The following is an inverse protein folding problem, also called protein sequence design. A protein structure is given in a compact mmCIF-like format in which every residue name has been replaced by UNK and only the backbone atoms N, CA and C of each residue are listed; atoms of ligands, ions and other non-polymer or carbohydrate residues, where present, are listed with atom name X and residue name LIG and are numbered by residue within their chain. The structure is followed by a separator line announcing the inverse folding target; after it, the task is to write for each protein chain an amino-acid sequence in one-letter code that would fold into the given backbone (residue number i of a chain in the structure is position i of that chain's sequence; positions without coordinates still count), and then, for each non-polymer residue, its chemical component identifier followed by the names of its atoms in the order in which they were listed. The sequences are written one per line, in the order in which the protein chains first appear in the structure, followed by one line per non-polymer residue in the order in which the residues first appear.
data_IF_359518602592
#
_entry.id   IF_359518602592
#
_cell.length_a   1.000
_cell.length_b   1.000
_cell.length_c   1.000
_cell.angle_alpha   90.00
_cell.angle_beta   90.00
_cell.angle_gamma   90.00
#
_symmetry.space_group_name_H-M   'P 1'
#
loop_
_entity.id
_entity.type
_entity.pdbx_description
1 polymer ?
#
# COMPACT_ATOMS: atom_id res chain seq x y z
N UNK A 1 -13.35 21.52 -12.53
CA UNK A 1 -13.53 22.85 -12.08
C UNK A 1 -12.99 23.22 -11.01
N UNK A 2 -11.41 23.89 -10.82
CA UNK A 2 -11.05 24.04 -9.76
C UNK A 2 -11.54 25.70 -9.35
N UNK A 3 -12.27 25.66 -8.51
CA UNK A 3 -13.06 26.53 -7.50
C UNK A 3 -12.06 27.25 -7.11
N UNK A 4 -11.37 28.00 -7.07
CA UNK A 4 -10.00 29.26 -6.33
C UNK A 4 -11.36 30.03 -5.25
N UNK A 5 -11.40 29.86 -3.87
CA UNK A 5 -12.76 30.45 -2.98
C UNK A 5 -11.52 31.61 -2.08
N UNK A 6 -12.19 32.72 -1.93
CA UNK A 6 -11.32 33.35 -1.17
C UNK A 6 -11.44 32.59 0.64
N UNK A 7 -10.25 32.91 1.18
CA UNK A 7 -9.96 32.76 2.59
C UNK A 7 -11.60 32.21 3.45
N UNK A 8 -12.17 33.66 3.74
CA UNK A 8 -13.05 33.54 3.81
C UNK A 8 -14.28 32.50 3.83
N UNK A 9 -14.41 32.25 2.31
CA UNK A 9 -15.31 31.36 1.94
C UNK A 9 -14.71 29.84 1.97
N UNK A 10 -13.50 29.73 2.54
CA UNK A 10 -12.77 28.28 2.32
C UNK A 10 -13.14 28.47 3.87
N UNK A 11 -12.98 28.81 5.01
CA UNK A 11 -13.43 28.87 6.34
C UNK A 11 -14.73 28.58 6.83
N UNK A 12 -15.55 29.06 5.75
CA UNK A 12 -17.00 28.89 5.84
C UNK A 12 -17.48 27.55 5.46
N UNK A 13 -17.01 27.02 4.61
CA UNK A 13 -16.97 26.17 3.65
C UNK A 13 -16.48 24.65 4.74
N UNK A 14 -15.15 25.04 5.07
CA UNK A 14 -14.96 23.84 5.98
C UNK A 14 -15.96 24.21 7.23
N UNK A 15 -16.48 25.16 7.91
CA UNK A 15 -17.30 25.06 9.22
C UNK A 15 -18.33 24.14 8.84
N UNK A 16 -19.10 24.38 7.68
CA UNK A 16 -19.96 23.61 7.18
C UNK A 16 -19.87 22.40 6.86
N UNK A 17 -18.75 21.79 6.73
CA UNK A 17 -18.74 20.53 6.32
C UNK A 17 -18.00 19.65 7.39
N UNK A 18 -17.47 20.46 8.23
CA UNK A 18 -16.69 20.17 9.56
C UNK A 18 -17.13 20.02 10.69
N UNK A 19 -18.40 20.49 11.08
CA UNK A 19 -19.28 20.47 12.17
C UNK A 19 -19.08 19.42 12.84
N UNK A 20 -18.84 18.32 12.42
CA UNK A 20 -18.68 16.62 12.68
C UNK A 20 -17.27 16.00 12.73
N UNK A 21 -16.10 17.07 12.39
CA UNK A 21 -14.86 16.73 12.55
C UNK A 21 -13.81 17.35 13.40
N UNK A 22 -13.24 17.35 14.32
CA UNK A 22 -12.81 18.05 15.30
C UNK A 22 -11.80 18.38 14.77
N UNK A 23 -11.54 19.90 13.97
CA UNK A 23 -10.01 20.43 13.41
C UNK A 23 -9.71 21.16 14.63
N UNK A 24 -9.65 21.13 15.69
CA UNK A 24 -8.62 21.44 16.53
C UNK A 24 -7.43 21.64 16.23
N UNK A 25 -7.28 23.04 16.46
CA UNK A 25 -5.82 23.38 16.06
C UNK A 25 -4.45 22.69 14.72
N UNK A 26 -5.17 22.94 13.47
CA UNK A 26 -4.77 22.90 12.38
C UNK A 26 -3.45 23.81 11.70
N UNK A 27 -2.37 24.27 12.05
CA UNK A 27 -1.53 25.39 11.75
C UNK A 27 -1.46 25.36 9.89
N UNK A 28 -1.25 23.90 9.76
CA UNK A 28 -0.94 24.00 8.16
C UNK A 28 -1.80 22.42 7.50
N UNK A 29 -2.54 22.31 6.69
CA UNK A 29 -3.00 21.17 6.01
C UNK A 29 -4.18 21.16 4.53
N UNK A 30 -4.12 20.22 4.25
CA UNK A 30 -4.87 20.14 2.71
C UNK A 30 -6.58 19.25 3.09
N UNK A 31 -7.65 20.30 2.76
CA UNK A 31 -8.95 19.49 2.60
C UNK A 31 -8.95 19.32 1.13
N UNK A 32 -9.39 17.51 0.96
CA UNK A 32 -10.39 17.28 -0.04
C UNK A 32 -11.72 17.01 0.08
N UNK A 33 -12.81 18.07 -0.98
CA UNK A 33 -14.04 17.03 -0.33
C UNK A 33 -15.04 17.00 -1.48
N UNK A 34 -14.98 15.29 -1.77
CA UNK A 34 -15.52 14.62 -3.25
C UNK A 34 -17.04 14.64 -2.96
N UNK A 35 -18.04 14.98 -3.55
CA UNK A 35 -19.58 15.13 -3.63
C UNK A 35 -19.81 14.39 -4.87
N UNK A 36 -21.18 13.90 -5.18
CA UNK A 36 -21.78 13.22 -6.43
C UNK A 36 -21.12 12.24 -6.38
N UNK A 37 -20.75 11.02 -5.60
CA UNK A 37 -20.16 9.79 -5.96
C UNK A 37 -21.26 8.83 -6.79
N UNK A 38 -21.68 9.09 -8.16
CA UNK A 38 -22.63 8.39 -8.94
C UNK A 38 -22.06 7.14 -9.05
N UNK A 39 -21.24 6.74 -9.30
CA UNK A 39 -20.70 5.01 -9.31
C UNK A 39 -20.72 4.43 -7.72
N UNK A 40 -20.61 5.23 -7.00
CA UNK A 40 -20.83 4.16 -5.54
C UNK A 40 -22.06 4.28 -4.78
N UNK A 41 -22.86 5.34 -5.40
CA UNK A 41 -24.55 5.74 -4.77
C UNK A 41 -25.53 5.38 -5.50
N UNK A 42 -26.01 4.64 -5.49
CA UNK A 42 -27.45 4.39 -6.39
C UNK A 42 -28.75 5.26 -5.48
N UNK A 43 -29.40 6.41 -5.88
CA UNK A 43 -30.18 6.81 -5.30
C UNK A 43 -31.47 5.39 -5.22
N UNK A 44 -31.75 5.15 -6.38
CA UNK A 44 -33.04 3.78 -6.26
C UNK A 44 -32.77 2.85 -5.15
N UNK A 45 -31.14 2.78 -4.66
CA UNK A 45 -31.22 1.49 -4.17
C UNK A 45 -30.01 1.62 -2.91
N UNK A 46 -30.50 2.83 -1.78
CA UNK A 46 -29.89 3.25 -0.76
C UNK A 46 -28.84 1.98 0.07
N UNK A 47 -29.81 0.95 0.51
CA UNK A 47 -29.38 0.25 1.06
C UNK A 47 -28.14 -0.68 0.50
N UNK A 48 -28.42 -1.02 -0.67
CA UNK A 48 -27.08 -1.72 -1.24
C UNK A 48 -26.06 -1.07 -1.99
N UNK A 49 -26.51 0.73 -1.50
CA UNK A 49 -24.92 1.50 -1.78
C UNK A 49 -24.52 1.86 -0.54
N UNK A 50 -25.06 1.72 0.59
CA UNK A 50 -24.20 2.12 1.93
C UNK A 50 -23.49 0.88 1.97
N UNK A 51 -24.22 -0.92 2.02
CA UNK A 51 -23.20 -1.86 1.34
C UNK A 51 -21.92 -1.52 0.48
N UNK A 52 -22.46 -1.23 -0.65
CA UNK A 52 -21.15 -0.85 -1.48
C UNK A 52 -19.69 -0.12 -0.72
N UNK A 53 -20.93 1.06 -0.49
CA UNK A 53 -19.43 1.88 0.46
C UNK A 53 -18.85 1.63 1.19
N UNK A 54 -19.89 1.00 2.33
CA UNK A 54 -18.26 0.33 3.31
C UNK A 54 -17.53 -0.71 2.82
N UNK A 55 -17.94 -1.70 2.00
CA UNK A 55 -16.92 -2.44 1.75
C UNK A 55 -15.53 -2.17 0.74
N UNK A 56 -16.01 -0.60 0.14
CA UNK A 56 -15.22 -0.03 -0.64
C UNK A 56 -13.91 0.46 0.63
N UNK A 57 -14.86 1.59 1.29
CA UNK A 57 -14.13 1.86 2.61
C UNK A 57 -12.64 0.99 3.37
N UNK A 58 -13.49 -0.35 3.35
CA UNK A 58 -12.54 -1.47 3.80
C UNK A 58 -11.25 -1.73 2.63
N UNK A 59 -11.57 -2.06 1.71
CA UNK A 59 -10.61 -2.08 0.67
C UNK A 59 -9.74 -0.60 0.32
N UNK A 60 -10.01 0.49 0.86
CA UNK A 60 -9.39 1.47 0.81
C UNK A 60 -8.28 1.58 2.39
N UNK A 61 -8.99 1.30 3.23
CA UNK A 61 -8.44 0.85 4.55
C UNK A 61 -7.08 -0.67 4.48
N UNK A 62 -7.70 -0.96 3.83
CA UNK A 62 -6.31 -2.33 4.02
C UNK A 62 -5.42 -1.61 2.51
N UNK A 63 -5.74 -1.54 1.70
CA UNK A 63 -5.08 -0.73 0.91
C UNK A 63 -3.51 0.62 1.27
N UNK A 64 -4.32 1.64 2.10
CA UNK A 64 -3.52 2.41 3.23
C UNK A 64 -2.58 1.63 4.01
N UNK A 65 -3.02 0.74 4.91
CA UNK A 65 -2.51 -0.11 5.47
C UNK A 65 -0.87 -0.76 5.04
N UNK A 66 -1.29 -0.93 3.61
CA UNK A 66 -0.47 -1.52 3.13
C UNK A 66 0.96 -1.11 2.36
N UNK A 67 0.42 0.04 1.92
CA UNK A 67 0.88 1.12 1.13
C UNK A 67 1.81 2.04 1.79
N UNK A 68 1.24 2.17 3.09
CA UNK A 68 1.98 2.79 3.66
C UNK A 68 2.82 2.71 4.87
N UNK A 69 2.90 1.28 5.12
CA UNK A 69 3.23 0.60 6.56
C UNK A 69 4.66 0.85 6.61
N UNK A 70 5.60 1.30 5.99
CA UNK A 70 6.77 1.95 6.28
C UNK A 70 6.92 3.25 6.75
N UNK A 71 5.61 4.09 6.63
CA UNK A 71 5.24 5.68 7.33
C UNK A 71 4.75 5.01 8.28
N UNK A 72 4.12 4.58 8.86
CA UNK A 72 3.20 4.11 10.09
C UNK A 72 4.17 4.08 10.94
N UNK A 73 4.80 2.52 10.60
CA UNK A 73 5.84 2.14 11.51
C UNK A 73 6.73 2.88 12.05
N UNK A 74 8.21 3.37 11.15
CA UNK A 74 9.26 3.79 10.93
C UNK A 74 8.65 5.42 11.28
N UNK A 75 8.15 6.07 11.17
CA UNK A 75 8.12 8.19 10.52
C UNK A 75 6.60 8.33 11.47
N UNK A 76 6.55 7.24 12.08
CA UNK A 76 5.14 8.38 12.72
C UNK A 76 3.64 8.45 12.10
N UNK A 77 3.40 8.33 11.16
CA UNK A 77 2.57 8.28 10.57
C UNK A 77 0.80 7.91 10.70
N UNK A 78 0.11 9.17 11.23
CA UNK A 78 -1.17 8.37 11.47
C UNK A 78 -1.99 8.58 10.14
N UNK A 79 -3.06 7.66 10.24
CA UNK A 79 -4.09 7.45 9.21
C UNK A 79 -4.66 7.07 10.11
N UNK A 80 -5.84 7.81 9.83
CA UNK A 80 -7.68 7.87 10.46
C UNK A 80 -8.48 7.90 9.28
N UNK A 81 -9.52 6.24 9.38
CA UNK A 81 -10.28 6.38 8.54
C UNK A 81 -12.05 5.93 9.90
N UNK A 82 -12.87 7.19 9.52
CA UNK A 82 -13.75 6.96 10.07
C UNK A 82 -13.35 7.66 11.47
N UNK A 83 -12.19 8.23 12.15
CA UNK A 83 -11.55 8.21 13.32
C UNK A 83 -11.35 7.01 14.13
N UNK A 84 -10.78 6.34 13.29
CA UNK A 84 -10.11 5.07 13.64
C UNK A 84 -8.67 5.21 13.19
N UNK A 85 -7.98 4.69 13.94
CA UNK A 85 -6.06 4.65 14.02
C UNK A 85 -5.93 3.62 12.54
N UNK A 86 -5.08 3.34 11.46
CA UNK A 86 -4.73 2.36 10.87
C UNK A 86 -3.94 1.93 11.62
N UNK A 87 -3.89 0.44 11.31
CA UNK A 87 -2.64 -0.44 11.65
C UNK A 87 -1.74 -0.68 10.76
N UNK A 88 -0.28 -0.29 10.67
CA UNK A 88 0.40 -1.08 9.42
C UNK A 88 -0.24 -2.20 9.35
N UNK A 89 0.03 -2.91 7.95
CA UNK A 89 0.03 -4.14 7.71
C UNK A 89 1.68 -4.61 6.36
N UNK A 90 2.48 -4.81 7.20
CA UNK A 90 3.64 -5.35 6.59
C UNK A 90 3.97 -6.34 5.97
N UNK A 91 3.97 -6.68 4.87
CA UNK A 91 4.27 -7.74 4.39
C UNK A 91 5.02 -8.92 4.45
N UNK A 92 6.26 -8.52 5.33
CA UNK A 92 7.48 -9.36 5.73
C UNK A 92 7.22 -9.90 6.95
N UNK A 93 6.36 -9.58 7.54
CA UNK A 93 6.00 -10.46 8.87
C UNK A 93 6.89 -10.23 10.10
N UNK A 94 7.65 -9.76 9.90
CA UNK A 94 8.88 -9.22 10.72
C UNK A 94 9.49 -9.49 12.24
N UNK A 95 8.19 -9.15 12.54
CA UNK A 95 7.85 -9.23 14.29
C UNK A 95 7.86 -11.47 14.13
N UNK A 96 7.23 -12.09 13.63
CA UNK A 96 7.13 -13.11 13.12
C UNK A 96 8.55 -14.01 13.56
N UNK A 97 9.06 -14.31 14.41
CA UNK A 97 10.68 -15.05 14.86
C UNK A 97 10.77 -15.70 13.80
N UNK A 98 9.99 -16.61 13.24
CA UNK A 98 10.20 -17.31 12.34
C UNK A 98 10.53 -17.16 10.46
N UNK A 99 10.00 -15.56 10.78
CA UNK A 99 10.88 -15.30 9.34
C UNK A 99 11.70 -15.75 9.44
N UNK A 100 12.19 -15.69 7.69
CA UNK A 100 13.54 -16.01 7.39
C UNK A 100 14.12 -14.39 6.52
N UNK A 101 15.11 -13.60 6.91
CA UNK A 101 15.74 -12.73 6.69
C UNK A 101 16.84 -13.10 5.76
N UNK A 102 17.09 -13.18 4.10
CA UNK A 102 17.98 -13.45 3.49
C UNK A 102 18.96 -12.22 3.36
N UNK A 103 20.02 -12.75 2.79
CA UNK A 103 20.90 -11.88 2.52
C UNK A 103 20.66 -10.22 1.87
N UNK A 104 20.81 -9.11 1.99
CA UNK A 104 20.52 -7.95 1.40
C UNK A 104 21.59 -8.10 0.15
N UNK A 105 20.87 -7.57 -1.18
CA UNK A 105 21.84 -8.03 -2.75
C UNK A 105 21.86 -6.27 -2.66
N UNK A 106 22.73 -4.91 -3.38
CA UNK A 106 22.75 -4.37 -4.05
C UNK A 106 22.94 -4.46 -5.54
N UNK A 107 21.97 -3.70 -6.90
CA UNK A 107 22.39 -4.24 -7.97
C UNK A 107 22.18 -2.66 -8.84
N UNK A 108 22.77 -2.50 -9.46
CA UNK A 108 22.99 -1.41 -10.52
C UNK A 108 21.69 -1.11 -11.70
N UNK A 109 20.56 -0.58 -11.66
CA UNK A 109 19.87 -0.60 -12.23
C UNK A 109 20.05 0.27 -13.76
N UNK A 110 20.86 0.53 -14.16
CA UNK A 110 21.56 1.59 -14.79
C UNK A 110 21.35 3.05 -14.53
N UNK A 111 21.37 3.66 -13.48
CA UNK A 111 21.12 4.60 -12.79
C UNK A 111 21.02 5.14 -11.91
N UNK A 112 20.86 4.34 -10.70
CA UNK A 112 21.06 4.08 -9.15
C UNK A 112 21.23 3.11 -8.57
N UNK A 113 21.45 2.47 -6.97
CA UNK A 113 21.59 1.09 -6.64
C UNK A 113 20.35 0.99 -6.09
N UNK A 114 19.90 -0.15 -6.47
CA UNK A 114 18.31 -0.55 -6.28
C UNK A 114 18.79 -2.11 -4.82
N UNK A 115 18.20 -1.77 -4.20
CA UNK A 115 18.49 -2.91 -2.60
C UNK A 115 17.29 -3.75 -3.01
N UNK A 116 17.89 -5.10 -2.76
CA UNK A 116 17.01 -6.16 -2.93
C UNK A 116 17.13 -7.39 -1.55
N UNK A 117 15.98 -7.36 -0.93
CA UNK A 117 15.85 -7.97 0.06
C UNK A 117 14.44 -9.38 0.28
N UNK A 118 15.34 -10.71 0.51
CA UNK A 118 14.43 -11.88 -0.03
C UNK A 118 13.98 -11.95 1.57
N UNK A 119 12.80 -12.77 1.54
CA UNK A 119 12.41 -13.24 2.79
C UNK A 119 11.93 -14.23 2.43
N UNK A 120 12.00 -15.16 3.51
CA UNK A 120 10.97 -16.24 3.81
C UNK A 120 9.94 -16.36 4.76
N UNK A 121 8.70 -16.17 4.47
CA UNK A 121 7.57 -15.78 5.46
C UNK A 121 7.48 -17.05 6.46
N UNK A 122 6.74 -17.70 7.24
CA UNK A 122 6.58 -18.48 8.50
C UNK A 122 5.41 -19.37 7.67
N UNK A 123 5.57 -20.53 8.10
CA UNK A 123 4.62 -21.34 7.50
C UNK A 123 3.42 -21.53 8.75
N UNK A 124 2.36 -21.94 8.41
CA UNK A 124 0.76 -21.88 9.40
C UNK A 124 1.37 -22.27 10.73
N UNK A 125 2.15 -23.28 10.95
CA UNK A 125 2.06 -23.66 12.42
C UNK A 125 2.92 -23.16 12.94
N UNK A 126 3.50 -21.64 12.37
CA UNK A 126 4.52 -20.42 13.49
C UNK A 126 3.57 -19.24 13.57
N UNK A 127 2.24 -19.31 13.51
CA UNK A 127 1.18 -18.75 13.86
C UNK A 127 0.53 -19.14 15.01
N UNK A 128 0.30 -18.33 15.76
CA UNK A 128 -1.06 -18.83 17.12
C UNK A 128 -2.21 -19.78 16.94
N UNK A 129 -2.72 -19.08 15.73
CA UNK A 129 -3.99 -19.95 15.69
C UNK A 129 -4.34 -19.59 13.85
N UNK A 130 -5.25 -20.08 13.44
CA UNK A 130 -5.66 -19.87 11.49
C UNK A 130 -6.31 -18.59 11.61
N UNK A 131 -6.49 -17.61 11.94
CA UNK A 131 -7.21 -16.43 12.15
C UNK A 131 -5.79 -15.51 11.89
N UNK A 132 -4.80 -15.85 12.99
CA UNK A 132 -3.69 -15.13 12.75
C UNK A 132 -3.25 -14.83 11.58
N UNK A 133 -3.04 -16.39 11.03
CA UNK A 133 -2.35 -17.01 9.62
C UNK A 133 -3.03 -16.26 8.70
N UNK A 134 -4.43 -16.18 8.47
CA UNK A 134 -5.15 -15.82 7.19
C UNK A 134 -4.97 -13.95 7.30
N UNK A 135 -5.02 -13.78 8.31
CA UNK A 135 -4.51 -11.71 9.11
C UNK A 135 -3.33 -11.72 8.00
N UNK A 136 -1.86 -12.60 8.26
CA UNK A 136 -0.90 -12.02 7.75
C UNK A 136 -0.50 -12.41 6.57
N UNK A 137 -2.00 -13.30 5.71
CA UNK A 137 -1.80 -13.41 3.93
C UNK A 137 -2.10 -12.41 3.71
N UNK A 138 -2.83 -10.98 4.22
CA UNK A 138 -3.29 -9.89 3.53
C UNK A 138 -3.97 -9.99 2.74
N UNK A 139 -5.00 -8.70 2.09
CA UNK A 139 -6.00 -8.56 1.69
C UNK A 139 -6.73 -9.56 0.96
N UNK A 140 -6.37 -10.42 0.44
CA UNK A 140 -6.71 -11.32 -0.66
C UNK A 140 -6.61 -12.75 -0.02
N UNK A 141 -5.06 -13.05 -0.56
CA UNK A 141 -4.58 -14.40 0.20
C UNK A 141 -3.05 -14.55 -0.29
N UNK A 142 -2.81 -15.49 0.46
CA UNK A 142 -1.33 -15.79 0.28
C UNK A 142 -1.00 -15.70 -1.14
N UNK A 143 -1.72 -16.42 -1.86
CA UNK A 143 -1.18 -16.95 -3.12
C UNK A 143 -1.29 -15.17 -4.27
N UNK A 144 -1.95 -14.49 -3.84
CA UNK A 144 -2.07 -12.99 -4.16
C UNK A 144 -0.77 -12.00 -3.85
N UNK A 145 -0.46 -12.16 -2.24
CA UNK A 145 0.75 -11.55 -2.37
C UNK A 145 2.03 -12.30 -2.05
N UNK A 146 2.33 -12.77 -2.99
CA UNK A 146 3.84 -13.94 -3.04
C UNK A 146 4.45 -12.97 -4.64
N UNK A 147 5.86 -12.67 -4.20
CA UNK A 147 6.68 -12.64 -5.22
C UNK A 147 7.03 -11.32 -4.64
N UNK A 148 7.50 -10.07 -5.68
CA UNK A 148 8.56 -8.82 -5.39
C UNK A 148 7.22 -8.00 -4.69
N UNK A 149 7.75 -7.01 -4.02
CA UNK A 149 7.05 -5.61 -3.79
C UNK A 149 8.17 -4.59 -3.92
N UNK A 150 7.89 -3.57 -4.54
CA UNK A 150 8.46 -2.29 -4.97
C UNK A 150 8.34 -1.69 -4.51
N UNK A 151 9.31 -0.67 -4.24
CA UNK A 151 9.09 0.58 -3.30
C UNK A 151 10.31 1.50 -3.61
N UNK A 152 9.61 2.76 -3.97
CA UNK A 152 9.83 3.91 -4.55
C UNK A 152 9.86 5.06 -3.23
N UNK A 153 10.85 5.27 -2.77
CA UNK A 153 11.23 6.31 -1.94
C UNK A 153 10.12 5.92 -0.53
N UNK A 154 10.63 4.34 -0.35
CA UNK A 154 10.02 3.82 1.27
C UNK A 154 7.91 3.62 1.21
N UNK A 155 7.87 3.99 -0.64
CA UNK A 155 6.39 4.06 -0.51
C UNK A 155 6.36 3.18 -1.34
N UNK A 156 5.30 1.69 -1.39
CA UNK A 156 4.87 0.46 -1.99
C UNK A 156 4.25 1.04 -2.71
N UNK A 157 4.78 0.44 -4.55
CA UNK A 157 4.08 1.22 -5.32
C UNK A 157 3.67 -0.12 -6.35
N UNK A 158 4.13 -1.63 -6.20
CA UNK A 158 4.00 -2.81 -6.83
C UNK A 158 4.14 -3.99 -6.01
N UNK A 159 2.72 -4.62 -6.34
CA UNK A 159 2.79 -5.67 -4.61
C UNK A 159 2.56 -7.05 -5.42
N UNK A 160 3.11 -8.36 -5.02
CA UNK A 160 2.39 -9.31 -4.79
C UNK A 160 2.88 -9.45 -6.51
N UNK A 161 4.11 -9.51 -7.41
CA UNK A 161 4.34 -9.56 -8.80
C UNK A 161 5.35 -10.64 -9.09
N UNK A 162 5.60 -11.27 -10.16
CA UNK A 162 6.80 -12.05 -10.34
C UNK A 162 7.04 -11.48 -11.76
N UNK A 163 6.49 -10.28 -12.09
CA UNK A 163 6.71 -9.48 -13.19
C UNK A 163 6.49 -10.17 -14.52
N UNK A 164 5.87 -11.32 -14.29
CA UNK A 164 5.28 -12.46 -15.47
C UNK A 164 6.19 -13.21 -16.30
N UNK A 165 7.45 -13.61 -15.29
CA UNK A 165 8.34 -14.29 -15.23
C UNK A 165 8.25 -15.80 -14.95
N UNK A 166 7.14 -15.96 -13.77
CA UNK A 166 6.74 -17.09 -13.01
C UNK A 166 4.90 -17.05 -12.55
N UNK A 167 4.93 -17.78 -12.40
CA UNK A 167 3.15 -18.30 -12.52
C UNK A 167 3.10 -18.50 -11.37
N UNK A 168 1.65 -17.68 -9.98
CA UNK A 168 2.06 -17.61 -9.31
C UNK A 168 1.21 -19.36 -8.57
N UNK A 169 2.19 -19.46 -7.71
CA UNK A 169 1.91 -21.75 -7.24
C UNK A 169 2.16 -21.41 -5.86
N UNK A 170 0.99 -22.46 -5.41
CA UNK A 170 1.24 -22.26 -3.68
C UNK A 170 2.32 -22.36 -2.99
N UNK A 171 3.38 -23.13 -4.25
CA UNK A 171 4.88 -23.27 -3.66
C UNK A 171 5.77 -22.55 -3.38
N UNK A 172 5.19 -21.03 -3.75
CA UNK A 172 5.62 -20.05 -3.68
C UNK A 172 5.33 -19.00 -2.74
N UNK A 173 4.19 -18.92 -2.07
CA UNK A 173 3.41 -18.99 -1.34
C UNK A 173 3.93 -17.78 0.14
N UNK A 174 5.41 -18.17 0.78
CA UNK A 174 5.70 -17.74 1.60
C UNK A 174 7.09 -17.14 1.27
N UNK A 175 7.26 -16.80 0.18
CA UNK A 175 8.21 -16.00 -0.76
C UNK A 175 7.82 -14.51 -0.71
N UNK A 176 8.55 -13.68 -0.39
CA UNK A 176 8.82 -12.10 -0.63
C UNK A 176 9.72 -11.48 -0.70
N UNK A 177 9.96 -10.49 -1.85
CA UNK A 177 11.30 -10.03 -1.93
C UNK A 177 11.43 -8.40 -2.60
N UNK A 178 11.55 -7.86 -1.72
CA UNK A 178 11.22 -6.34 -1.00
C UNK A 178 12.53 -5.95 -2.67
N UNK A 179 12.01 -5.06 -3.26
CA UNK A 179 13.52 -4.38 -3.95
C UNK A 179 12.51 -2.67 -3.24
N UNK A 180 13.48 -1.86 -2.92
CA UNK A 180 13.83 -0.61 -3.09
C UNK A 180 14.83 0.36 -3.27
N UNK A 181 14.30 1.15 -4.50
CA UNK A 181 14.58 2.35 -5.27
C UNK A 181 14.84 3.40 -4.56
N UNK A 182 15.18 4.56 -5.31
CA UNK A 182 14.94 5.68 -5.54
C UNK A 182 14.06 6.58 -6.59
N UNK A 183 13.79 8.02 -6.49
CA UNK A 183 12.98 8.15 -7.40
C UNK A 183 13.83 8.49 -9.29
N UNK A 184 14.99 8.68 -9.13
CA UNK A 184 15.63 8.62 -9.95
C UNK A 184 15.87 7.83 -10.80
N UNK A 185 15.43 6.26 -10.64
CA UNK A 185 15.12 5.21 -11.62
C UNK A 185 13.50 5.08 -11.91
N UNK A 186 12.78 6.01 -11.71
CA UNK A 186 11.58 5.96 -12.12
C UNK A 186 11.29 5.96 -13.94
N UNK A 187 12.21 6.23 -14.50
CA UNK A 187 12.43 5.75 -16.34
C UNK A 187 12.44 4.44 -16.62
N UNK A 188 13.53 4.23 -15.52
CA UNK A 188 14.65 2.58 -16.00
C UNK A 188 13.18 1.59 -15.46
N UNK A 189 12.62 1.94 -14.47
CA UNK A 189 11.35 0.81 -14.30
C UNK A 189 9.99 1.37 -14.51
N UNK A 190 10.32 1.91 -15.86
CA UNK A 190 8.61 2.58 -16.78
C UNK A 190 8.17 2.75 -15.51
N UNK A 191 8.08 3.76 -15.02
CA UNK A 191 7.07 4.04 -13.52
C UNK A 191 6.13 4.93 -14.17
N UNK A 192 4.62 4.22 -14.09
CA UNK A 192 3.90 5.43 -14.87
C UNK A 192 3.05 6.75 -13.35
N UNK A 193 2.50 7.64 -14.29
CA UNK A 193 2.49 8.81 -13.58
C UNK A 193 1.41 8.74 -11.81
N UNK A 194 0.63 7.46 -12.30
CA UNK A 194 0.14 6.87 -11.06
C UNK A 194 0.92 5.97 -9.90
N UNK A 195 2.10 5.92 -10.81
CA UNK A 195 3.50 5.09 -9.55
C UNK A 195 2.29 4.04 -9.31
N UNK A 196 1.89 3.17 -9.90
CA UNK A 196 0.88 1.94 -9.98
C UNK A 196 1.33 0.97 -10.56
N UNK A 197 2.63 1.50 -11.88
CA UNK A 197 3.23 0.00 -12.29
C UNK A 197 4.47 0.23 -12.30
N UNK A 198 5.35 -0.47 -12.10
CA UNK A 198 6.61 -0.79 -12.41
C UNK A 198 6.85 -1.82 -13.44
N UNK A 199 8.23 -2.22 -14.59
CA UNK A 199 8.88 -3.05 -15.22
C UNK A 199 10.25 -3.09 -15.00
N UNK A 200 10.67 -4.28 -14.43
CA UNK A 200 11.64 -5.11 -14.13
C UNK A 200 12.91 -4.34 -15.09
N UNK A 201 13.89 -3.41 -14.99
CA UNK A 201 15.30 -3.21 -15.68
C UNK A 201 15.46 -4.16 -16.57
N UNK A 202 15.88 -4.03 -17.55
CA UNK A 202 16.71 -5.37 -18.29
C UNK A 202 18.31 -5.53 -17.70
N UNK A 203 19.28 -4.58 -16.94
CA UNK A 203 19.86 -4.25 -16.36
C UNK A 203 20.27 -5.32 -15.20
N UNK A 204 19.16 -5.17 -14.69
CA UNK A 204 18.93 -6.13 -13.32
C UNK A 204 18.23 -7.67 -13.74
N UNK A 205 17.29 -7.75 -14.43
CA UNK A 205 16.54 -8.69 -14.65
C UNK A 205 17.28 -10.12 -14.30
N UNK A 206 18.56 -10.69 -15.00
CA UNK A 206 18.95 -11.74 -14.89
C UNK A 206 19.20 -11.75 -13.22
N UNK A 207 19.95 -11.11 -12.55
CA UNK A 207 20.49 -10.93 -11.21
C UNK A 207 19.14 -10.80 -10.27
N UNK A 208 18.10 -10.82 -10.35
CA UNK A 208 16.81 -10.48 -9.79
C UNK A 208 15.99 -12.22 -10.01
N UNK A 209 15.95 -12.36 -11.13
CA UNK A 209 15.74 -13.81 -11.36
C UNK A 209 16.36 -15.35 -10.53
N UNK A 210 17.51 -15.09 -10.92
CA UNK A 210 18.40 -16.35 -10.26
C UNK A 210 18.04 -16.64 -9.03
#
# INVERSE_FOLDING_TARGET
EILIHSDEKIDTYIKSKTDKIEFQNWDEGTLISLSMLDKLIDENNMQKSKVKFYKTVEKVKKHLAMIFHRFIEEDNLQIYVNKNLLEAWNPFIRQNPATMELACEELFDGKTIVSIEPYILPHKTKFEDEEAFKKAGGAKDWLTHQGFYVYRNRRLIVYGTWFGKFKKEPAYNLARIKLDMSSESDFEWGIDIKKSKATLPVSIEESVIQ
#
